data_IF_487927612022
#
_entry.id   IF_487927612022
#
_cell.length_a   1.000
_cell.length_b   1.000
_cell.length_c   1.000
_cell.angle_alpha   90.00
_cell.angle_beta   90.00
_cell.angle_gamma   90.00
#
_symmetry.space_group_name_H-M   'P 1'
#
loop_
_entity.id
_entity.type
_entity.pdbx_description
1 polymer ?
#
# COMPACT_ATOMS: atom_id res chain seq x y z
N UNK A 1 -3.18 0.98 14.11
CA UNK A 1 -2.55 0.05 13.79
C UNK A 1 -2.66 0.43 11.67
N UNK A 2 -1.94 0.58 11.03
CA UNK A 2 -1.43 1.62 9.87
C UNK A 2 -2.79 1.46 8.66
N UNK A 3 -3.15 -0.15 8.63
CA UNK A 3 -4.19 0.27 7.75
C UNK A 3 -6.19 1.32 7.99
N UNK A 4 -5.87 1.43 9.41
CA UNK A 4 -6.77 2.45 9.62
C UNK A 4 -6.61 3.98 9.87
N UNK A 5 -4.80 4.35 9.61
CA UNK A 5 -4.46 5.86 9.64
C UNK A 5 -5.66 6.90 8.32
N UNK A 6 -5.70 7.28 8.33
CA UNK A 6 -6.51 8.56 7.63
C UNK A 6 -5.42 8.89 6.44
N UNK A 7 -5.58 9.18 5.30
CA UNK A 7 -4.51 9.09 4.14
C UNK A 7 -4.38 10.63 3.94
N UNK A 8 -4.73 11.32 5.13
CA UNK A 8 -4.08 13.06 4.94
C UNK A 8 -2.95 13.42 5.39
N UNK A 9 -2.27 14.36 4.82
CA UNK A 9 -1.28 15.06 5.75
C UNK A 9 -0.96 14.64 7.01
N UNK A 10 0.17 14.29 7.00
CA UNK A 10 0.52 14.25 9.14
C UNK A 10 -0.13 13.18 9.25
N UNK A 11 -0.76 12.03 8.95
CA UNK A 11 -0.71 10.36 9.20
C UNK A 11 -0.50 9.50 8.21
N UNK A 12 -0.76 9.70 6.76
CA UNK A 12 0.19 8.81 5.66
C UNK A 12 -0.17 7.47 5.76
N UNK A 13 -1.41 7.52 6.44
CA UNK A 13 -2.12 5.48 5.90
C UNK A 13 -0.75 4.44 5.92
N UNK A 14 -0.65 3.61 4.99
CA UNK A 14 0.31 2.64 5.00
C UNK A 14 1.64 3.00 4.69
N UNK A 15 1.73 4.31 3.96
CA UNK A 15 3.09 5.40 3.68
C UNK A 15 3.70 5.81 4.83
N UNK A 16 3.21 5.60 5.90
CA UNK A 16 3.51 6.21 7.29
C UNK A 16 4.65 5.44 8.14
N UNK A 17 4.97 4.11 7.53
CA UNK A 17 5.72 3.06 8.18
C UNK A 17 7.47 3.33 8.02
N UNK A 18 7.42 3.73 9.36
CA UNK A 18 9.16 4.15 9.72
C UNK A 18 9.64 2.80 9.87
N UNK A 19 9.64 1.99 10.28
CA UNK A 19 10.77 0.78 11.01
C UNK A 19 10.68 -0.18 10.06
N UNK A 20 11.71 -1.15 10.35
CA UNK A 20 11.78 -1.82 9.19
C UNK A 20 11.32 -3.70 10.30
N UNK A 21 10.91 -3.64 11.23
CA UNK A 21 10.38 -4.72 12.60
C UNK A 21 8.92 -4.70 12.06
N UNK A 22 7.89 -3.85 11.35
CA UNK A 22 6.83 -3.16 11.14
C UNK A 22 6.60 -3.70 9.64
N UNK A 23 7.47 -3.52 9.20
CA UNK A 23 7.86 -4.06 7.61
C UNK A 23 7.55 -5.16 7.65
N UNK A 24 8.57 -6.03 7.92
CA UNK A 24 9.04 -7.80 8.16
C UNK A 24 7.41 -7.83 8.84
N UNK A 25 6.97 -7.21 9.96
CA UNK A 25 6.11 -8.05 10.97
C UNK A 25 4.55 -7.76 10.05
N UNK A 26 4.39 -6.94 9.23
CA UNK A 26 3.63 -7.03 8.29
C UNK A 26 3.35 -7.84 6.95
N UNK A 27 4.76 -8.20 6.68
CA UNK A 27 4.73 -9.22 5.37
C UNK A 27 4.84 -10.66 5.88
N UNK A 28 5.01 -11.01 7.35
CA UNK A 28 4.89 -12.31 7.81
C UNK A 28 2.95 -12.73 8.09
N UNK A 29 2.83 -11.50 8.81
CA UNK A 29 0.83 -11.39 8.45
C UNK A 29 0.55 -11.22 7.69
N UNK A 30 0.72 -10.72 6.22
CA UNK A 30 0.34 -10.85 5.09
C UNK A 30 0.60 -12.36 4.59
N UNK A 31 1.75 -12.88 4.50
CA UNK A 31 1.72 -14.49 4.38
C UNK A 31 1.08 -15.28 4.77
N UNK A 32 1.04 -15.07 6.12
CA UNK A 32 0.14 -16.09 7.05
C UNK A 32 -1.28 -15.90 6.53
N UNK A 33 -2.15 -14.85 6.37
CA UNK A 33 -2.91 -14.79 5.46
C UNK A 33 -3.61 -15.32 3.92
N UNK A 34 -2.68 -15.04 3.50
CA UNK A 34 -2.71 -15.80 1.86
C UNK A 34 -2.57 -16.98 1.87
N UNK A 35 -2.01 -17.79 2.25
CA UNK A 35 -2.16 -19.27 2.80
C UNK A 35 -3.38 -19.57 3.41
N UNK A 36 -3.41 -18.98 4.65
CA UNK A 36 -4.65 -19.64 5.01
C UNK A 36 -6.01 -19.48 4.33
N UNK A 37 -6.14 -18.48 4.05
CA UNK A 37 -7.44 -18.19 2.62
C UNK A 37 -6.94 -18.57 1.49
N UNK A 38 -5.70 -19.54 0.43
CA UNK A 38 -5.51 -19.76 -0.23
C UNK A 38 -5.98 -21.60 0.19
N UNK A 39 -5.83 -21.87 1.57
CA UNK A 39 -6.07 -23.01 1.66
C UNK A 39 -7.92 -23.06 1.66
N UNK A 40 -8.51 -22.17 2.29
CA UNK A 40 -10.09 -21.75 2.30
C UNK A 40 -10.35 -21.64 1.13
N UNK A 41 -9.95 -21.13 -0.16
CA UNK A 41 -10.56 -20.79 -1.57
C UNK A 41 -10.28 -22.42 -2.09
N UNK A 42 -9.57 -22.85 -2.00
CA UNK A 42 -9.24 -24.63 -2.35
C UNK A 42 -10.26 -25.62 -1.90
N UNK A 43 -10.29 -25.40 -0.43
CA UNK A 43 -11.69 -26.12 0.01
C UNK A 43 -12.94 -26.15 0.14
N UNK A 44 -13.49 -24.94 -0.16
CA UNK A 44 -14.83 -24.33 -0.47
C UNK A 44 -14.95 -24.11 -1.37
N UNK A 45 -16.20 -24.15 -1.93
CA UNK A 45 -17.14 -23.98 -3.21
C UNK A 45 -17.66 -22.17 -3.14
N UNK A 46 -17.88 -20.95 -4.10
CA UNK A 46 -18.85 -19.78 -3.56
C UNK A 46 -19.95 -20.54 -3.34
N UNK A 47 -20.26 -19.02 -2.00
CA UNK A 47 -21.31 -19.38 -1.40
C UNK A 47 -22.41 -18.41 -2.22
N UNK A 48 -23.81 -18.78 -2.07
CA UNK A 48 -25.17 -19.09 -2.59
C UNK A 48 -25.04 -17.06 -3.39
N UNK A 49 -24.39 -16.35 -2.51
CA UNK A 49 -24.42 -14.51 -2.34
C UNK A 49 -23.52 -14.35 -3.24
N UNK A 50 -22.46 -14.77 -3.04
CA UNK A 50 -21.28 -14.53 -3.81
C UNK A 50 -21.55 -14.76 -5.97
N UNK A 51 -22.18 -16.14 -5.61
CA UNK A 51 -22.71 -16.49 -6.78
C UNK A 51 -23.60 -15.34 -7.80
N UNK A 52 -24.22 -14.74 -7.10
CA UNK A 52 -25.22 -13.62 -7.53
C UNK A 52 -24.80 -12.02 -7.56
N UNK A 53 -23.49 -12.00 -6.77
CA UNK A 53 -23.39 -10.63 -6.98
C UNK A 53 -22.26 -10.57 -7.88
N UNK A 54 -21.16 -11.29 -8.15
CA UNK A 54 -20.27 -11.44 -9.26
C UNK A 54 -20.84 -12.07 -10.73
N UNK A 55 -20.14 -11.47 -11.73
CA UNK A 55 -20.08 -12.20 -12.97
C UNK A 55 -19.03 -12.90 -12.99
N UNK A 56 -19.43 -14.14 -13.46
CA UNK A 56 -18.26 -15.44 -14.04
C UNK A 56 -17.70 -15.91 -15.15
N UNK A 57 -16.87 -14.90 -15.94
CA UNK A 57 -16.40 -14.79 -17.19
C UNK A 57 -14.87 -14.32 -16.97
N UNK A 58 -14.07 -15.00 -17.81
CA UNK A 58 -12.57 -14.64 -18.10
C UNK A 58 -12.53 -13.16 -18.07
N UNK A 59 -13.36 -12.77 -18.75
CA UNK A 59 -13.32 -10.98 -19.09
C UNK A 59 -13.49 -10.56 -17.37
N UNK A 60 -14.56 -10.86 -17.02
CA UNK A 60 -14.85 -10.24 -15.55
C UNK A 60 -13.34 -10.28 -14.66
N UNK A 61 -13.23 -11.62 -14.53
CA UNK A 61 -12.07 -11.72 -13.59
C UNK A 61 -11.00 -11.13 -14.40
N UNK A 62 -10.58 -10.73 -15.77
CA UNK A 62 -9.53 -10.15 -15.85
C UNK A 62 -9.88 -8.53 -15.08
N UNK A 63 -11.04 -8.16 -15.43
CA UNK A 63 -11.53 -6.68 -15.35
C UNK A 63 -11.37 -6.27 -13.28
N UNK A 64 -11.59 -7.05 -12.72
CA UNK A 64 -11.70 -7.42 -11.40
C UNK A 64 -9.49 -7.06 -11.01
N UNK A 65 -8.99 -8.00 -11.86
CA UNK A 65 -7.33 -7.80 -11.42
C UNK A 65 -7.19 -6.34 -12.29
N UNK A 66 -7.44 -5.91 -12.96
CA UNK A 66 -7.24 -4.64 -13.69
C UNK A 66 -7.67 -3.51 -12.89
N UNK A 67 -8.53 -3.63 -12.20
CA UNK A 67 -8.83 -2.18 -11.08
C UNK A 67 -8.53 -2.72 -9.78
N UNK A 68 -7.73 -3.79 -9.38
CA UNK A 68 -7.03 -3.71 -8.68
C UNK A 68 -5.28 -3.71 -8.33
N UNK A 69 -5.17 -3.73 -9.57
CA UNK A 69 -3.64 -3.38 -10.29
C UNK A 69 -3.45 -1.95 -10.08
N UNK A 70 -4.44 -0.93 -10.91
CA UNK A 70 -4.76 0.11 -11.18
C UNK A 70 -4.28 1.19 -9.57
N UNK A 71 -4.90 0.74 -8.26
CA UNK A 71 -5.38 0.93 -7.06
C UNK A 71 -3.70 0.48 -6.55
N UNK A 72 -3.16 -0.94 -6.76
CA UNK A 72 -1.67 -0.79 -6.39
C UNK A 72 -0.42 0.24 -6.94
N UNK A 73 -0.80 0.31 -8.10
CA UNK A 73 -0.18 1.47 -8.46
C UNK A 73 -0.14 2.96 -8.20
N UNK A 74 -1.60 3.21 -8.24
CA UNK A 74 -1.64 4.56 -7.13
C UNK A 74 -0.84 4.62 -5.81
N UNK A 75 -0.96 3.30 -5.09
CA UNK A 75 0.10 3.06 -3.31
C UNK A 75 0.97 3.11 -4.06
N UNK A 76 1.74 2.53 -4.62
CA UNK A 76 3.48 2.57 -5.02
C UNK A 76 3.70 4.33 -5.65
N UNK A 77 2.71 4.84 -6.31
CA UNK A 77 3.37 6.15 -6.38
C UNK A 77 3.25 6.95 -4.82
N UNK A 78 2.43 6.54 -4.42
CA UNK A 78 2.22 7.40 -3.19
C UNK A 78 3.91 7.55 -2.02
N UNK A 79 4.16 5.68 -2.37
CA UNK A 79 5.34 4.88 -1.18
C UNK A 79 6.55 5.68 -1.64
N UNK A 80 6.58 5.84 -3.39
CA UNK A 80 8.08 6.49 -3.21
C UNK A 80 8.11 7.68 -3.75
N UNK A 81 7.49 8.74 -3.54
CA UNK A 81 7.42 9.71 -3.59
C UNK A 81 7.23 10.44 -1.84
N UNK A 82 6.82 9.83 -1.08
CA UNK A 82 6.63 10.56 0.47
C UNK A 82 7.15 9.23 1.53
N UNK A 83 7.60 8.20 0.80
CA UNK A 83 8.80 7.08 2.13
C UNK A 83 9.65 6.81 2.11
N UNK A 84 10.38 7.18 3.16
CA UNK A 84 12.16 7.28 3.16
C UNK A 84 12.68 5.89 3.58
N UNK A 85 11.87 5.40 4.52
CA UNK A 85 12.19 4.14 5.27
C UNK A 85 12.51 2.42 4.07
N UNK A 86 11.57 2.26 3.53
CA UNK A 86 11.49 1.42 2.18
C UNK A 86 12.39 1.72 1.03
N UNK A 87 12.04 3.44 0.62
CA UNK A 87 13.03 3.88 0.02
C UNK A 87 13.87 4.92 0.07
N UNK A 88 15.10 4.03 0.56
CA UNK A 88 16.13 5.20 1.69
C UNK A 88 17.00 6.34 0.52
N UNK A 89 16.57 7.59 0.54
CA UNK A 89 17.47 8.93 0.28
C UNK A 89 18.58 8.39 -0.23
N UNK A 90 19.16 7.65 0.41
CA UNK A 90 20.72 7.34 0.02
C UNK A 90 20.75 6.45 -1.20
N UNK A 91 20.12 5.76 -1.97
CA UNK A 91 19.79 5.13 -3.17
C UNK A 91 18.52 5.93 -4.39
N UNK A 92 17.98 6.46 -3.40
CA UNK A 92 16.61 7.10 -4.50
C UNK A 92 16.72 8.32 -4.57
N UNK A 93 17.34 9.20 -3.85
CA UNK A 93 17.66 10.60 -3.63
C UNK A 93 16.75 11.02 -3.09
N UNK A 94 16.63 12.90 -2.07
CA UNK A 94 15.73 13.02 -1.26
C UNK A 94 14.15 13.07 -2.00
N UNK A 95 13.37 12.80 -0.95
CA UNK A 95 11.82 12.53 -1.09
C UNK A 95 11.75 14.19 -1.86
N UNK A 96 10.05 14.27 -2.37
CA UNK A 96 9.82 15.59 -3.04
C UNK A 96 9.67 16.41 -1.39
N UNK A 97 9.66 15.83 -0.77
CA UNK A 97 9.32 17.19 0.93
C UNK A 97 10.47 17.19 1.30
N UNK A 98 11.10 16.49 1.00
CA UNK A 98 13.39 16.37 1.51
C UNK A 98 13.97 17.26 0.86
N UNK A 99 13.42 17.13 -1.04
CA UNK A 99 14.18 17.96 -1.89
C UNK A 99 13.64 20.07 -1.76
N UNK A 100 12.23 19.96 -1.24
CA UNK A 100 11.97 21.13 -1.04
C UNK A 100 12.33 22.04 0.24
N UNK A 101 12.46 20.99 1.06
CA UNK A 101 13.10 21.19 2.19
C UNK A 101 15.07 21.80 2.32
N UNK A 102 15.45 21.24 1.24
CA UNK A 102 16.85 21.52 0.69
C UNK A 102 17.34 22.87 0.12
N UNK A 103 16.32 22.87 -0.83
CA UNK A 103 15.81 24.22 -1.90
C UNK A 103 15.30 25.65 -0.97
N UNK A 104 14.48 25.28 -0.13
CA UNK A 104 14.07 26.96 0.74
C UNK A 104 14.25 26.16 2.40
N UNK A 105 15.39 26.41 3.14
CA UNK A 105 15.82 26.54 4.07
C UNK A 105 14.90 27.61 5.08
N UNK A 106 14.75 28.88 4.33
CA UNK A 106 13.87 29.81 5.18
C UNK A 106 12.62 29.99 5.12
N UNK A 107 11.53 28.92 5.23
CA UNK A 107 10.29 28.44 5.29
C UNK A 107 10.37 27.92 6.82
N UNK A 108 11.53 26.84 7.33
CA UNK A 108 11.47 27.01 8.48
C UNK A 108 11.83 27.76 9.96
N UNK A 109 12.48 28.57 9.68
CA UNK A 109 13.08 29.23 10.59
C UNK A 109 11.99 30.63 10.99
N UNK A 110 10.71 30.75 10.35
CA UNK A 110 10.35 31.90 10.90
C UNK A 110 10.79 33.23 11.03
N UNK A 111 12.41 33.30 10.69
CA UNK A 111 11.89 34.93 9.95
C UNK A 111 12.09 35.38 8.58
#
# INVERSE_FOLDING_TARGET
GYLLKSPFGGEGWIVSVDDLEDIIGGHVWLGSICILGGIWHILTKPFAWARRALVWSGEAYLSYSLGALSVFGFIACCFVWFNNTAYPSEFYGPTGVGLLNLFSPKLVLGE
#
